data_IF_417453652325
#
_entry.id   IF_417453652325
#
_cell.length_a   1.000
_cell.length_b   1.000
_cell.length_c   1.000
_cell.angle_alpha   90.00
_cell.angle_beta   90.00
_cell.angle_gamma   90.00
#
_symmetry.space_group_name_H-M   'P 1'
#
loop_
_entity.id
_entity.type
_entity.pdbx_description
1 polymer ?
#
# COMPACT_ATOMS: atom_id res chain seq x y z
N UNK A 1 6.28 36.63 -1.68
CA UNK A 1 6.58 35.96 -3.17
C UNK A 1 5.84 35.03 -3.39
N UNK A 2 5.15 34.89 -4.79
CA UNK A 2 4.58 34.38 -5.33
C UNK A 2 4.72 33.23 -5.53
N UNK A 3 3.79 31.97 -4.44
CA UNK A 3 4.45 30.63 -4.91
C UNK A 3 4.00 29.95 -6.48
N UNK A 4 4.82 29.06 -6.54
CA UNK A 4 4.62 28.78 -8.31
C UNK A 4 3.37 28.24 -8.24
N UNK A 5 2.65 28.42 -9.73
CA UNK A 5 1.38 27.77 -10.11
C UNK A 5 1.07 26.50 -9.74
N UNK A 6 2.25 25.20 -10.12
CA UNK A 6 2.06 24.18 -9.72
C UNK A 6 2.22 23.91 -8.25
N UNK A 7 2.63 24.62 -7.72
CA UNK A 7 2.60 24.16 -5.84
C UNK A 7 1.30 24.87 -5.09
N UNK A 8 0.86 25.78 -5.91
CA UNK A 8 -0.70 26.20 -5.69
C UNK A 8 -1.46 25.19 -5.93
N UNK A 9 -1.83 24.81 -7.13
CA UNK A 9 -2.28 23.44 -7.10
C UNK A 9 -2.51 22.02 -6.55
N UNK A 10 -0.76 21.54 -6.21
CA UNK A 10 -0.41 21.01 -5.39
C UNK A 10 -1.00 20.75 -4.27
N UNK A 11 -1.35 22.48 -3.53
CA UNK A 11 -1.32 22.61 -2.65
C UNK A 11 -2.80 22.79 -1.94
N UNK A 12 -3.90 22.62 -3.59
CA UNK A 12 -5.21 22.32 -3.02
C UNK A 12 -5.45 20.93 -3.58
N UNK A 13 -5.00 20.18 -4.25
CA UNK A 13 -4.97 18.74 -4.08
C UNK A 13 -5.18 18.77 -2.62
N UNK A 14 -3.94 18.60 -2.04
CA UNK A 14 -3.24 18.60 -0.75
C UNK A 14 -4.11 18.52 0.66
N UNK A 15 -5.12 19.94 0.80
CA UNK A 15 -6.14 20.02 1.59
C UNK A 15 -7.23 19.19 1.43
N UNK A 16 -7.60 18.90 -0.05
CA UNK A 16 -8.81 17.75 -0.25
C UNK A 16 -8.85 17.14 0.67
N UNK A 17 -7.53 15.89 0.07
CA UNK A 17 -7.34 15.09 0.74
C UNK A 17 -6.88 15.07 2.15
N UNK A 18 -6.50 15.88 2.84
CA UNK A 18 -5.85 15.71 4.23
C UNK A 18 -6.47 16.58 4.46
N UNK A 19 -8.05 17.01 5.16
CA UNK A 19 -8.89 17.74 5.75
C UNK A 19 -8.89 17.36 7.00
N UNK A 20 -8.79 18.17 7.91
CA UNK A 20 -8.94 17.68 9.29
C UNK A 20 -10.53 17.45 9.50
N UNK A 21 -10.35 16.13 9.90
CA UNK A 21 -9.69 15.12 10.94
C UNK A 21 -8.57 14.41 10.41
N UNK A 22 -8.20 14.26 8.84
CA UNK A 22 -7.66 13.14 8.75
C UNK A 22 -6.08 13.11 9.27
N UNK A 23 -5.64 14.18 8.99
CA UNK A 23 -4.04 14.04 9.84
C UNK A 23 -3.88 14.54 10.71
N UNK A 24 -4.86 14.60 12.02
CA UNK A 24 -4.90 14.81 13.64
C UNK A 24 -5.33 13.77 14.05
N UNK A 25 -5.77 12.50 13.51
CA UNK A 25 -6.14 11.63 14.18
C UNK A 25 -5.02 10.47 13.37
N UNK A 26 -4.78 10.53 12.71
CA UNK A 26 -4.17 9.47 11.45
C UNK A 26 -2.80 9.37 12.00
N UNK A 27 -2.04 10.54 12.09
CA UNK A 27 -0.42 10.47 12.09
C UNK A 27 -0.37 9.73 13.70
N UNK A 28 -1.08 10.80 14.99
CA UNK A 28 -0.80 10.32 16.21
C UNK A 28 -1.31 8.52 16.29
N UNK A 29 -2.61 8.56 15.43
CA UNK A 29 -2.64 6.59 15.68
C UNK A 29 -1.52 6.00 15.04
N UNK A 30 -1.22 6.32 13.90
CA UNK A 30 0.08 5.21 13.70
C UNK A 30 1.36 5.47 14.71
N UNK A 31 1.50 6.27 15.01
CA UNK A 31 2.83 6.39 16.36
C UNK A 31 2.66 5.61 17.15
N UNK A 32 1.09 5.94 18.23
CA UNK A 32 0.92 4.95 19.32
C UNK A 32 0.68 3.58 19.26
N UNK A 33 -0.05 3.45 17.98
CA UNK A 33 -0.45 1.83 17.85
C UNK A 33 0.90 0.85 17.25
N UNK A 34 2.09 1.27 16.84
CA UNK A 34 3.50 0.94 16.65
C UNK A 34 3.83 1.09 18.41
N UNK A 35 3.19 1.33 19.30
CA UNK A 35 4.24 1.18 20.63
C UNK A 35 3.38 0.05 21.27
N UNK A 36 2.71 -0.89 20.71
CA UNK A 36 1.73 -1.84 21.86
C UNK A 36 2.52 -3.21 21.16
N UNK A 37 2.71 -3.28 19.66
CA UNK A 37 3.26 -4.84 19.33
C UNK A 37 5.17 -4.98 19.68
N UNK A 38 5.93 -3.83 19.91
CA UNK A 38 6.83 -4.28 20.65
C UNK A 38 6.46 -4.41 22.40
N UNK A 39 6.12 -4.08 22.95
CA UNK A 39 5.64 -4.01 23.88
C UNK A 39 5.31 -5.49 24.43
N UNK A 40 4.40 -6.67 23.64
CA UNK A 40 3.99 -8.11 23.82
C UNK A 40 4.93 -8.68 23.17
N UNK A 41 6.54 -8.53 22.40
CA UNK A 41 7.15 -8.99 21.53
C UNK A 41 8.26 -9.52 22.59
N UNK A 42 8.47 -7.99 23.04
CA UNK A 42 9.77 -8.47 23.92
C UNK A 42 9.53 -8.87 25.27
N UNK A 43 8.82 -9.48 25.75
CA UNK A 43 8.59 -10.41 26.82
C UNK A 43 8.12 -12.23 26.76
N UNK A 44 8.22 -11.61 25.17
CA UNK A 44 8.14 -13.37 24.65
C UNK A 44 8.99 -14.54 24.36
N UNK A 45 9.86 -14.59 23.84
CA UNK A 45 11.35 -14.92 23.39
C UNK A 45 10.90 -15.72 21.86
N UNK A 46 10.07 -14.79 21.50
CA UNK A 46 9.74 -15.23 19.57
C UNK A 46 10.01 -13.71 19.23
N UNK A 47 10.85 -13.41 18.78
CA UNK A 47 11.55 -12.35 18.25
C UNK A 47 11.38 -12.30 16.41
N UNK A 48 11.62 -13.26 16.14
CA UNK A 48 11.19 -13.06 14.57
C UNK A 48 10.05 -13.46 14.03
N UNK A 49 9.65 -14.27 14.43
CA UNK A 49 7.86 -14.98 14.22
C UNK A 49 7.17 -13.76 14.63
N UNK A 50 7.45 -13.11 15.89
CA UNK A 50 6.51 -11.39 16.51
C UNK A 50 6.99 -10.27 15.21
N UNK A 51 8.05 -10.38 14.77
CA UNK A 51 8.17 -9.14 13.93
C UNK A 51 7.32 -9.19 12.69
N UNK A 52 7.48 -10.55 11.92
CA UNK A 52 6.98 -10.84 11.21
C UNK A 52 5.51 -10.80 11.19
N UNK A 53 4.73 -10.65 12.16
CA UNK A 53 3.29 -10.90 12.58
C UNK A 53 3.15 -9.48 12.92
N UNK A 54 4.02 -8.46 13.38
CA UNK A 54 3.78 -7.05 13.30
C UNK A 54 3.63 -6.33 12.05
N UNK A 55 3.86 -6.79 10.53
CA UNK A 55 3.56 -6.62 9.67
C UNK A 55 2.54 -7.25 8.83
N UNK A 56 1.41 -8.24 9.37
CA UNK A 56 0.68 -8.82 8.63
C UNK A 56 -0.52 -7.56 8.60
N UNK A 57 -1.06 -7.24 7.24
CA UNK A 57 -2.43 -6.21 7.27
C UNK A 57 -3.32 -6.82 8.54
N UNK A 58 -3.99 -6.14 9.12
CA UNK A 58 -5.13 -6.47 10.96
C UNK A 58 -4.08 -6.71 11.74
N UNK A 59 -2.87 -6.84 11.67
CA UNK A 59 -2.08 -7.38 13.22
C UNK A 59 -1.83 -5.80 13.43
N UNK A 60 -1.23 -5.67 12.24
CA UNK A 60 -0.26 -4.26 12.39
C UNK A 60 -1.16 -3.09 11.89
N UNK A 61 -1.73 -1.99 12.78
CA UNK A 61 -2.40 -0.93 13.19
C UNK A 61 -1.79 0.33 12.34
N UNK A 62 -0.33 0.23 12.10
CA UNK A 62 -0.02 1.73 11.50
C UNK A 62 -0.44 0.90 9.50
N UNK A 63 0.30 0.17 9.47
CA UNK A 63 0.21 -0.37 7.94
C UNK A 63 -1.59 -0.67 7.20
N UNK A 64 -1.74 -1.06 8.52
CA UNK A 64 -3.52 -0.89 8.35
C UNK A 64 -4.10 0.33 7.92
N UNK A 65 -3.91 1.54 8.80
CA UNK A 65 -4.18 2.71 8.16
C UNK A 65 -3.50 3.63 7.41
N UNK A 66 -2.33 3.05 6.63
CA UNK A 66 -1.61 3.30 5.45
C UNK A 66 -2.75 3.09 4.11
N UNK A 67 -2.80 1.79 3.98
CA UNK A 67 -3.56 1.12 3.59
C UNK A 67 -5.04 1.49 3.54
N UNK A 68 -5.81 1.95 4.20
CA UNK A 68 -7.42 2.65 4.53
C UNK A 68 -6.86 3.96 4.29
N UNK A 69 -6.19 4.95 4.64
CA UNK A 69 -6.01 6.15 3.91
C UNK A 69 -5.92 6.21 2.37
N UNK A 70 -4.71 5.07 2.12
CA UNK A 70 -4.57 5.26 0.31
C UNK A 70 -6.20 4.82 0.04
N UNK A 71 -6.54 3.83 0.20
CA UNK A 71 -7.88 2.98 -0.52
C UNK A 71 -8.82 4.57 -0.35
N UNK A 72 -9.25 5.12 0.95
CA UNK A 72 -10.10 6.08 1.02
C UNK A 72 -9.23 7.41 -0.10
N UNK A 73 -8.34 7.82 -0.09
CA UNK A 73 -7.98 8.71 -0.92
C UNK A 73 -8.56 8.55 -2.74
N UNK A 74 -8.00 7.20 -2.85
CA UNK A 74 -8.29 6.50 -4.42
C UNK A 74 -9.36 6.57 -4.28
N UNK A 75 -10.39 5.62 -4.01
CA UNK A 75 -11.65 6.00 -3.87
C UNK A 75 -12.79 6.74 -3.77
N UNK A 76 -12.63 7.01 -2.86
CA UNK A 76 -13.43 8.24 -2.11
C UNK A 76 -13.41 9.49 -2.44
N UNK A 77 -12.06 9.86 -3.01
CA UNK A 77 -11.15 11.35 -3.07
C UNK A 77 -11.32 11.90 -5.12
N UNK A 78 -10.41 10.62 -4.92
CA UNK A 78 -9.55 10.63 -6.74
C UNK A 78 -11.18 9.75 -7.84
N UNK A 79 -11.91 8.81 -7.16
CA UNK A 79 -12.94 8.06 -7.95
C UNK A 79 -14.04 8.81 -7.96
N UNK A 80 -14.38 9.80 -6.82
CA UNK A 80 -15.86 10.95 -6.64
C UNK A 80 -15.55 11.81 -7.85
N UNK A 81 -14.03 12.28 -7.87
CA UNK A 81 -13.61 13.12 -9.04
C UNK A 81 -14.48 13.14 -10.01
N UNK A 82 -13.70 11.70 -10.37
CA UNK A 82 -13.91 10.69 -12.27
C UNK A 82 -15.36 10.27 -12.46
N UNK A 83 -15.82 10.05 -10.96
CA UNK A 83 -17.74 9.58 -11.16
C UNK A 83 -18.12 10.65 -11.28
N UNK A 84 -18.39 11.42 -10.80
CA UNK A 84 -19.19 12.88 -11.27
C UNK A 84 -18.62 13.54 -12.42
N UNK A 85 -18.02 13.22 -12.96
CA UNK A 85 -17.04 13.96 -14.22
C UNK A 85 -16.69 15.47 -13.43
N UNK A 86 -16.75 15.43 -12.32
CA UNK A 86 -16.32 16.25 -11.67
C UNK A 86 -14.64 16.94 -11.43
N UNK A 87 -13.96 16.50 -12.33
CA UNK A 87 -12.39 17.12 -12.50
C UNK A 87 -12.39 18.87 -12.87
N UNK A 88 -13.83 18.92 -13.24
CA UNK A 88 -14.23 20.58 -13.54
C UNK A 88 -13.33 21.38 -11.99
N UNK A 89 -13.25 20.72 -10.77
CA UNK A 89 -12.68 22.01 -9.84
C UNK A 89 -11.07 21.82 -10.05
N UNK A 90 -10.51 20.74 -10.22
CA UNK A 90 -9.04 21.32 -11.09
C UNK A 90 -8.64 21.44 -12.66
N UNK A 91 -9.50 21.17 -13.27
CA UNK A 91 -9.40 21.82 -14.82
C UNK A 91 -10.00 23.19 -14.82
N UNK A 92 -10.26 23.74 -14.18
CA UNK A 92 -10.95 25.09 -13.58
C UNK A 92 -9.30 26.00 -13.30
N UNK A 93 -7.80 24.82 -13.18
CA UNK A 93 -6.80 25.78 -13.26
C UNK A 93 -5.65 24.94 -14.28
N UNK A 94 -5.62 25.69 -15.34
CA UNK A 94 -4.99 24.90 -16.46
C UNK A 94 -3.84 23.80 -16.02
N UNK A 95 -3.46 22.51 -16.00
CA UNK A 95 -2.37 21.87 -15.44
C UNK A 95 -2.71 20.90 -16.72
N UNK A 96 -1.22 20.44 -16.70
CA UNK A 96 -0.74 19.05 -17.79
C UNK A 96 -1.59 18.01 -17.07
N UNK A 97 -2.64 17.19 -17.79
CA UNK A 97 -3.15 15.58 -17.24
C UNK A 97 -1.93 15.12 -16.86
N UNK A 98 -0.97 14.79 -17.37
CA UNK A 98 0.15 14.12 -16.55
C UNK A 98 0.37 14.37 -15.49
N UNK A 99 0.75 15.65 -15.13
CA UNK A 99 1.45 16.21 -13.96
C UNK A 99 0.22 16.70 -13.02
N UNK A 100 -0.88 16.25 -13.26
CA UNK A 100 -2.28 16.47 -12.70
C UNK A 100 -1.92 14.55 -11.73
N UNK A 101 -1.87 13.90 -12.99
CA UNK A 101 -1.76 12.50 -12.43
C UNK A 101 -0.51 11.97 -11.31
N UNK A 102 0.21 12.53 -11.84
CA UNK A 102 1.27 12.32 -10.82
C UNK A 102 1.43 13.39 -9.12
N UNK A 103 0.41 14.56 -9.35
CA UNK A 103 0.15 15.00 -8.03
C UNK A 103 -0.80 14.13 -7.36
N UNK A 104 -2.06 13.37 -7.68
CA UNK A 104 -2.93 12.94 -7.40
C UNK A 104 -2.04 12.21 -7.26
N UNK A 105 -1.27 10.77 -7.67
CA UNK A 105 -0.83 9.83 -7.17
C UNK A 105 0.27 9.83 -5.90
N UNK A 106 1.30 11.26 -5.82
CA UNK A 106 1.71 11.73 -5.19
C UNK A 106 1.14 11.90 -3.02
N UNK A 107 -0.45 12.44 -3.16
CA UNK A 107 -1.24 12.12 -2.53
C UNK A 107 -1.99 11.34 -1.83
N UNK A 108 -2.25 10.52 -2.79
CA UNK A 108 -2.82 9.35 -2.90
C UNK A 108 -2.46 8.10 -2.14
N UNK A 109 -1.39 7.86 -2.69
CA UNK A 109 -0.38 6.18 -2.54
C UNK A 109 0.84 6.94 -1.77
N UNK A 110 1.34 7.58 -2.43
CA UNK A 110 3.17 7.85 -1.69
C UNK A 110 3.12 8.76 -0.37
N UNK A 111 2.15 9.52 -0.32
CA UNK A 111 2.45 10.66 0.90
C UNK A 111 1.67 9.58 1.82
N UNK A 112 0.89 8.69 2.08
CA UNK A 112 0.47 7.68 3.12
C UNK A 112 1.39 6.44 3.47
N UNK A 113 2.25 6.01 2.78
CA UNK A 113 3.46 5.31 2.39
C UNK A 113 4.27 5.83 3.12
N UNK A 114 4.75 7.08 2.82
CA UNK A 114 5.66 8.09 3.63
C UNK A 114 5.94 7.82 5.19
N UNK A 115 4.12 8.72 5.63
CA UNK A 115 3.83 8.74 6.63
C UNK A 115 4.15 7.17 7.34
N UNK A 116 3.83 5.84 7.03
CA UNK A 116 4.11 5.01 7.54
C UNK A 116 5.82 4.33 7.41
N UNK A 117 6.37 4.70 6.76
CA UNK A 117 7.88 4.69 6.37
C UNK A 117 8.11 5.41 7.91
N UNK A 118 7.86 6.57 8.10
CA UNK A 118 8.20 7.54 8.85
C UNK A 118 8.40 6.87 10.27
N UNK A 119 6.85 6.56 10.64
CA UNK A 119 6.76 6.22 11.92
C UNK A 119 7.25 5.09 12.45
N UNK A 120 7.04 4.20 11.05
CA UNK A 120 7.74 2.86 11.35
C UNK A 120 9.45 2.92 11.45
N UNK A 121 10.15 3.95 10.91
CA UNK A 121 11.77 3.66 11.17
C UNK A 121 12.14 4.63 12.06
N UNK A 122 11.12 6.08 12.78
CA UNK A 122 10.78 6.86 14.32
C UNK A 122 10.95 5.95 14.71
N UNK A 123 10.21 4.73 15.44
CA UNK A 123 9.91 3.69 15.96
C UNK A 123 10.71 2.76 16.51
N UNK A 124 11.48 2.58 15.07
CA UNK A 124 13.07 0.83 15.17
C UNK A 124 14.14 2.25 16.15
N UNK A 125 14.44 3.31 15.31
CA UNK A 125 15.14 4.10 16.04
C UNK A 125 15.07 4.19 17.67
N UNK A 126 13.49 4.15 17.91
CA UNK A 126 13.22 4.65 19.62
C UNK A 126 13.37 2.94 20.29
N UNK A 127 13.04 2.08 19.70
CA UNK A 127 13.18 1.25 20.95
C UNK A 127 14.16 0.29 20.62
N UNK A 128 15.17 0.54 19.46
CA UNK A 128 16.24 0.00 19.45
C UNK A 128 16.19 -1.55 19.15
N UNK A 129 15.33 -2.17 18.25
CA UNK A 129 14.49 -3.40 17.69
C UNK A 129 15.34 -3.26 16.47
N UNK A 130 16.16 -4.62 16.31
CA UNK A 130 16.44 -4.21 14.74
C UNK A 130 15.50 -5.00 13.81
N UNK A 131 14.76 -4.08 13.33
CA UNK A 131 13.84 -5.07 12.12
C UNK A 131 14.63 -5.20 10.89
N UNK A 132 14.55 -6.98 10.51
CA UNK A 132 14.96 -6.91 9.05
C UNK A 132 14.36 -5.88 7.93
N UNK A 133 15.68 -5.38 7.40
CA UNK A 133 15.14 -4.47 6.05
C UNK A 133 14.49 -5.00 4.99
N UNK A 134 14.79 -6.08 5.12
CA UNK A 134 13.53 -6.97 3.88
C UNK A 134 12.35 -7.26 4.28
N UNK A 135 11.63 -7.14 5.24
CA UNK A 135 10.23 -6.95 5.70
C UNK A 135 10.01 -5.82 5.42
N UNK A 136 10.48 -4.42 5.55
CA UNK A 136 10.10 -2.77 4.90
C UNK A 136 9.96 -3.14 3.82
N UNK A 137 11.21 -3.83 3.02
CA UNK A 137 10.76 -4.13 1.61
C UNK A 137 9.86 -5.10 1.02
N UNK A 138 9.19 -6.23 1.42
CA UNK A 138 8.40 -6.68 1.08
C UNK A 138 6.83 -5.98 1.15
N UNK A 139 6.57 -5.58 2.33
CA UNK A 139 6.05 -4.28 2.49
C UNK A 139 5.89 -3.49 1.68
N UNK A 140 6.97 -2.45 1.23
CA UNK A 140 6.58 -1.41 0.33
C UNK A 140 6.69 -1.91 -1.25
N UNK A 141 6.86 -3.02 -1.81
CA UNK A 141 6.84 -3.82 -2.69
C UNK A 141 5.14 -4.14 -2.82
N UNK A 142 4.23 -4.71 -2.03
CA UNK A 142 2.94 -5.71 -1.85
C UNK A 142 2.18 -3.97 -1.57
N UNK A 143 2.42 -3.12 -0.99
CA UNK A 143 1.93 -1.93 -0.95
C UNK A 143 1.52 -1.17 -2.19
N UNK A 144 2.30 -0.67 -3.24
CA UNK A 144 2.41 -0.12 -4.15
C UNK A 144 2.47 -0.99 -5.06
N UNK A 145 1.74 -2.45 -5.06
CA UNK A 145 0.84 -3.67 -6.12
C UNK A 145 -0.48 -3.18 -5.77
N UNK A 146 -0.44 -3.28 -4.94
CA UNK A 146 -2.17 -3.47 -4.17
C UNK A 146 -2.74 -2.26 -4.36
N UNK A 147 -2.10 -0.78 -3.88
CA UNK A 147 -2.50 0.13 -4.00
C UNK A 147 -2.84 0.69 -5.79
N UNK A 148 -2.10 0.12 -6.52
CA UNK A 148 -2.08 0.14 -8.23
C UNK A 148 -2.94 -0.62 -8.79
N UNK A 149 -3.41 -1.22 -8.61
CA UNK A 149 -4.46 -2.34 -8.69
C UNK A 149 -6.12 -1.71 -8.37
N UNK A 150 -5.90 -0.72 -7.14
CA UNK A 150 -7.18 -0.54 -6.86
C UNK A 150 -7.18 0.98 -7.88
N UNK A 151 -6.15 1.75 -8.00
CA UNK A 151 -5.98 3.08 -8.65
C UNK A 151 -6.84 2.48 -10.36
N UNK A 152 -6.28 1.74 -10.40
CA UNK A 152 -6.54 0.82 -11.83
C UNK A 152 -7.94 0.62 -11.97
N UNK A 153 -8.44 0.07 -10.50
CA UNK A 153 -9.92 -0.25 -10.82
C UNK A 153 -11.04 1.27 -10.70
N UNK A 154 -10.38 1.99 -9.80
CA UNK A 154 -11.28 3.29 -9.51
C UNK A 154 -11.01 4.35 -10.80
N UNK A 155 -10.00 4.09 -11.61
CA UNK A 155 -10.05 4.84 -12.89
C UNK A 155 -10.70 4.11 -14.16
N UNK A 156 -11.15 2.95 -13.87
CA UNK A 156 -11.69 2.15 -14.91
C UNK A 156 -13.36 2.14 -14.54
N UNK A 157 -14.09 2.11 -13.26
CA UNK A 157 -15.32 1.97 -13.10
C UNK A 157 -15.67 3.52 -12.39
N UNK A 158 -17.02 3.69 -12.99
CA UNK A 158 -17.35 4.89 -12.37
C UNK A 158 -18.43 4.82 -11.12
N UNK A 159 -17.62 3.82 -9.96
CA UNK A 159 -18.73 3.78 -8.92
C UNK A 159 -17.80 3.06 -8.18
N UNK A 160 -18.07 3.94 -6.89
CA UNK A 160 -17.18 3.61 -5.54
C UNK A 160 -17.23 2.52 -5.24
N UNK A 161 -18.55 1.44 -5.09
CA UNK A 161 -19.15 0.80 -4.35
C UNK A 161 -18.45 -0.56 -5.29
N UNK A 162 -18.29 0.11 -6.94
CA UNK A 162 -17.93 -1.94 -7.68
C UNK A 162 -16.29 -1.42 -7.50
N UNK A 163 -16.07 -0.51 -7.52
CA UNK A 163 -14.20 -0.36 -6.70
C UNK A 163 -13.85 -0.79 -5.89
N UNK A 164 -14.76 -0.73 -4.83
CA UNK A 164 -14.28 -1.59 -2.94
C UNK A 164 -14.48 -2.68 -3.58
N UNK A 165 -15.63 -3.59 -3.93
CA UNK A 165 -16.30 -4.28 -4.25
C UNK A 165 -15.41 -5.32 -5.20
N UNK A 166 -14.96 -4.96 -6.00
CA UNK A 166 -13.51 -5.41 -7.39
C UNK A 166 -12.35 -5.95 -6.74
N UNK A 167 -11.72 -4.93 -6.34
CA UNK A 167 -10.16 -4.62 -5.31
C UNK A 167 -10.18 -5.13 -3.94
N UNK A 168 -11.29 -5.14 -3.42
CA UNK A 168 -11.63 -6.14 -2.00
C UNK A 168 -11.49 -7.87 -2.64
N UNK A 169 -12.26 -7.92 -3.77
CA UNK A 169 -12.07 -9.33 -3.97
C UNK A 169 -10.87 -10.15 -4.76
N UNK A 170 -10.60 -8.98 -5.59
CA UNK A 170 -9.69 -9.51 -6.55
C UNK A 170 -7.75 -8.98 -5.25
N UNK A 171 -8.01 -8.79 -4.21
CA UNK A 171 -7.17 -8.65 -3.23
C UNK A 171 -7.20 -10.02 -2.50
N UNK A 172 -8.67 -10.14 -2.09
CA UNK A 172 -8.89 -11.23 -1.10
C UNK A 172 -8.74 -12.74 -1.86
N UNK A 173 -8.75 -12.70 -3.31
CA UNK A 173 -8.44 -14.19 -3.80
C UNK A 173 -7.30 -14.44 -3.72
N UNK A 174 -6.54 -13.40 -4.44
CA UNK A 174 -4.91 -13.14 -4.67
C UNK A 174 -4.17 -13.42 -2.82
N UNK A 175 -4.60 -13.09 -2.07
CA UNK A 175 -4.26 -13.56 -0.63
C UNK A 175 -4.45 -14.73 -0.27
N UNK A 176 -6.32 -15.12 -0.23
CA UNK A 176 -6.37 -16.57 0.23
C UNK A 176 -5.60 -17.43 -0.33
N UNK A 177 -6.08 -17.42 -1.66
CA UNK A 177 -5.52 -18.61 -2.87
C UNK A 177 -3.59 -18.64 -2.75
N UNK A 178 -3.07 -17.80 -2.66
CA UNK A 178 -1.92 -17.27 -2.46
C UNK A 178 -0.78 -18.34 -0.99
N UNK A 179 -2.08 -17.54 -0.37
CA UNK A 179 -1.62 -18.36 1.56
C UNK A 179 -1.47 -19.86 1.08
N UNK A 180 -3.04 -19.99 0.66
CA UNK A 180 -3.14 -21.96 0.44
C UNK A 180 -1.97 -22.68 -0.04
N UNK A 181 -1.62 -22.18 -1.67
CA UNK A 181 -0.86 -22.45 -2.64
C UNK A 181 0.99 -22.54 -1.89
N UNK A 182 0.66 -21.49 -1.03
CA UNK A 182 2.19 -21.32 -0.46
C UNK A 182 2.51 -22.35 0.69
N UNK A 183 1.10 -22.45 1.40
CA UNK A 183 1.39 -23.58 2.30
C UNK A 183 1.64 -24.76 1.87
N UNK A 184 0.61 -25.17 1.04
CA UNK A 184 1.15 -26.74 0.22
C UNK A 184 2.13 -26.43 -0.23
N UNK A 185 2.73 -25.53 -1.15
CA UNK A 185 3.73 -25.78 -2.07
C UNK A 185 5.39 -26.15 -1.24
N UNK A 186 5.23 -24.80 0.28
CA UNK A 186 6.12 -25.58 1.35
C UNK A 186 5.74 -26.89 1.91
N UNK A 187 4.71 -27.48 2.11
CA UNK A 187 4.56 -29.03 2.57
C UNK A 187 4.83 -30.06 1.77
N UNK A 188 4.41 -29.40 0.28
CA UNK A 188 4.93 -30.43 -0.77
C UNK A 188 6.01 -30.22 -1.81
N UNK A 189 7.19 -29.33 -1.34
CA UNK A 189 8.09 -29.05 -2.16
C UNK A 189 8.08 -29.22 -3.53
N UNK A 190 6.75 -28.40 -3.96
CA UNK A 190 6.35 -27.92 -4.71
C UNK A 190 7.26 -27.03 -5.86
N UNK A 191 7.56 -27.21 -7.09
CA UNK A 191 7.96 -26.39 -8.24
C UNK A 191 7.60 -25.61 -8.52
N UNK A 192 6.10 -25.31 -8.24
CA UNK A 192 5.16 -24.13 -8.42
C UNK A 192 5.18 -23.06 -7.01
N UNK A 193 6.06 -23.27 -6.15
CA UNK A 193 6.00 -22.39 -4.88
C UNK A 193 6.25 -21.40 -5.07
N UNK A 194 7.47 -20.77 -5.81
CA UNK A 194 7.98 -19.52 -6.61
C UNK A 194 6.98 -18.59 -7.13
N UNK A 195 5.51 -19.30 -7.50
CA UNK A 195 4.24 -18.35 -8.26
C UNK A 195 3.27 -17.97 -6.59
N UNK A 196 3.15 -19.05 -6.11
CA UNK A 196 2.56 -18.42 -4.68
C UNK A 196 3.04 -17.15 -3.96
N UNK A 197 4.30 -17.14 -3.48
CA UNK A 197 4.60 -15.81 -3.30
C UNK A 197 5.21 -14.79 -3.97
N UNK A 198 4.23 -14.61 -5.45
CA UNK A 198 3.69 -13.51 -6.07
C UNK A 198 2.10 -13.12 -5.02
N UNK A 199 1.72 -13.86 -4.48
CA UNK A 199 -0.12 -13.48 -4.05
C UNK A 199 0.19 -13.08 -2.91
N UNK A 200 1.21 -14.05 -2.13
CA UNK A 200 0.97 -13.68 -0.35
C UNK A 200 2.53 -14.34 -0.10
N UNK A 201 3.53 -13.28 0.08
CA UNK A 201 4.64 -13.35 0.43
C UNK A 201 4.59 -13.75 2.00
N UNK A 202 3.78 -13.39 2.96
CA UNK A 202 3.87 -13.73 4.21
C UNK A 202 4.19 -14.78 4.82
N UNK A 203 3.21 -15.80 3.84
CA UNK A 203 3.11 -17.51 4.46
C UNK A 203 4.62 -17.80 4.34
N UNK A 204 5.51 -17.44 3.34
CA UNK A 204 6.76 -17.71 3.33
C UNK A 204 8.03 -16.96 4.23
N UNK A 205 7.57 -16.10 4.56
CA UNK A 205 8.22 -15.31 5.91
C UNK A 205 7.79 -16.11 7.63
N UNK A 206 6.79 -16.06 7.34
CA UNK A 206 6.41 -16.95 8.73
C UNK A 206 7.04 -18.47 8.58
N UNK A 207 7.51 -19.04 7.77
CA UNK A 207 8.17 -20.17 7.65
C UNK A 207 9.47 -20.20 7.68
N UNK A 208 9.85 -18.95 6.88
CA UNK A 208 11.44 -18.70 7.26
C UNK A 208 12.14 -18.24 9.06
N UNK A 209 10.66 -17.71 9.59
CA UNK A 209 10.64 -17.26 10.88
C UNK A 209 10.62 -18.37 12.08
N UNK A 210 9.51 -19.38 11.60
CA UNK A 210 9.80 -20.45 12.53
C UNK A 210 10.64 -21.18 12.61
N UNK A 211 11.57 -21.66 11.08
CA UNK A 211 12.11 -22.95 10.69
C UNK A 211 13.81 -22.62 10.59
N UNK A 212 13.93 -20.93 10.71
CA UNK A 212 15.47 -20.61 10.56
C UNK A 212 16.29 -21.20 8.98
N UNK A 213 15.11 -21.76 8.42
CA UNK A 213 15.52 -21.65 7.22
C UNK A 213 15.51 -20.37 5.58
N UNK A 214 16.20 -20.01 5.03
CA UNK A 214 15.62 -19.21 3.85
C UNK A 214 14.91 -19.81 3.03
N UNK A 215 13.96 -18.91 2.15
CA UNK A 215 13.28 -19.65 0.64
C UNK A 215 13.70 -18.96 -0.22
N UNK A 216 14.83 -19.37 -0.93
CA UNK A 216 15.06 -18.41 -2.00
C UNK A 216 14.31 -18.04 -2.94
N UNK A 217 13.27 -18.22 -2.98
CA UNK A 217 12.18 -18.04 -3.82
C UNK A 217 11.40 -16.54 -3.67
N UNK A 218 11.49 -16.11 -2.23
CA UNK A 218 11.18 -14.87 -2.14
C UNK A 218 11.27 -13.86 -3.00
N UNK A 219 12.48 -13.94 -3.29
CA UNK A 219 13.00 -12.68 -4.18
C UNK A 219 11.90 -12.54 -5.29
N UNK A 220 11.87 -13.67 -6.24
CA UNK A 220 11.07 -13.97 -7.37
C UNK A 220 9.83 -13.47 -7.06
N UNK A 221 8.58 -13.75 -5.92
CA UNK A 221 7.74 -12.66 -5.40
C UNK A 221 7.71 -11.13 -5.32
N UNK A 222 9.08 -10.66 -4.85
CA UNK A 222 9.42 -9.39 -4.88
C UNK A 222 9.78 -8.49 -6.43
N UNK A 223 10.38 -9.64 -6.93
CA UNK A 223 10.72 -8.97 -8.17
C UNK A 223 9.45 -8.91 -9.33
N UNK A 224 8.41 -9.51 -9.20
CA UNK A 224 7.53 -9.68 -10.06
C UNK A 224 6.13 -8.82 -10.03
N UNK A 225 6.20 -8.59 -8.03
CA UNK A 225 5.05 -7.44 -7.95
C UNK A 225 5.72 -6.43 -8.45
N UNK A 226 7.37 -6.09 -8.49
CA UNK A 226 7.44 -4.88 -8.88
C UNK A 226 7.31 -4.81 -10.19
N UNK A 227 7.45 -5.99 -10.69
CA UNK A 227 7.29 -5.70 -12.52
C UNK A 227 5.27 -5.39 -12.86
N UNK A 228 5.02 -5.84 -12.47
CA UNK A 228 3.37 -5.82 -12.17
C UNK A 228 3.06 -4.28 -12.05
N UNK A 229 3.39 -4.33 -10.65
CA UNK A 229 3.18 -2.96 -9.77
C UNK A 229 3.80 -1.45 -10.85
N UNK A 230 4.73 -1.38 -11.39
CA UNK A 230 5.33 -0.41 -12.81
C UNK A 230 4.10 -0.91 -13.75
N UNK A 231 3.86 -1.78 -14.30
CA UNK A 231 2.79 -2.02 -15.49
C UNK A 231 1.79 -1.66 -14.89
N UNK A 232 0.97 -1.59 -14.12
CA UNK A 232 -0.19 -1.03 -13.65
C UNK A 232 -0.03 0.50 -13.18
N UNK A 233 0.85 1.12 -12.61
CA UNK A 233 1.55 2.48 -12.83
C UNK A 233 1.17 3.10 -14.36
N UNK A 234 2.27 2.79 -15.11
CA UNK A 234 1.98 2.57 -16.65
C UNK A 234 0.63 2.91 -17.60
N UNK A 235 -0.03 1.39 -17.29
CA UNK A 235 -1.67 1.90 -17.81
C UNK A 235 -2.16 2.77 -16.94
N UNK A 236 -2.57 2.75 -15.98
CA UNK A 236 -3.09 3.71 -14.89
C UNK A 236 -2.69 5.12 -15.25
N UNK A 237 -1.44 5.63 -15.89
CA UNK A 237 -1.48 6.93 -16.37
C UNK A 237 -1.55 7.26 -17.73
N UNK A 238 -1.92 6.12 -18.51
CA UNK A 238 -2.42 6.19 -19.91
C UNK A 238 -3.77 6.12 -19.75
N UNK A 239 -5.03 5.69 -18.67
CA UNK A 239 -6.06 5.48 -18.88
C UNK A 239 -6.44 7.00 -18.29
N UNK A 240 -5.69 7.54 -17.60
CA UNK A 240 -5.95 9.17 -16.44
C UNK A 240 -5.74 10.06 -17.75
N UNK A 241 -4.80 10.04 -19.11
CA UNK A 241 -4.94 10.64 -19.81
C UNK A 241 -5.63 10.53 -20.78
N UNK A 242 -5.93 9.47 -21.14
CA UNK A 242 -7.24 9.56 -22.65
C UNK A 242 -8.46 9.39 -21.74
N UNK A 243 -8.59 9.14 -20.68
CA UNK A 243 -10.20 10.17 -20.23
C UNK A 243 -10.55 11.03 -20.61
N UNK A 244 -11.54 11.40 -21.13
CA UNK A 244 -12.53 12.53 -21.54
C UNK A 244 -13.61 12.77 -20.47
N UNK A 245 -13.35 13.54 -20.11
CA UNK A 245 -14.23 14.18 -19.06
C UNK A 245 -14.70 15.88 -19.45
#
# INVERSE_FOLDING_TARGET
>A
MMRSRSFQIFRVIFKERYRQPTLELVIPTMLVSNIFITAFYARGLFNTYGLVLAFIPLISVSETLAFALALRNIIFVTGDHIYRGSIISFIMIPIKRISLFFFTYFCDIVLPYLFWLFTTELYILLSGIPVPQYLILVYTVGYFFTENIILLTALSFKSGGIVTLLSGTILGILFIFGGIAGYYGIMTNSPLTPIATISNPYVFLIYEAITQKQVTYLNVGIYSEVIISLILFFVSLQKFRIMEV
#
